data_IF_860813424587
#
_entry.id   IF_860813424587
#
_cell.length_a   1.000
_cell.length_b   1.000
_cell.length_c   1.000
_cell.angle_alpha   90.00
_cell.angle_beta   90.00
_cell.angle_gamma   90.00
#
_symmetry.space_group_name_H-M   'P 1'
#
loop_
_entity.id
_entity.type
_entity.pdbx_description
1 polymer ?
#
# COMPACT_ATOMS: atom_id res chain seq x y z
N UNK A 1 21.59 35.83 -6.28
CA UNK A 1 22.07 34.61 -5.20
C UNK A 1 22.81 33.57 -5.92
N UNK A 2 23.74 33.25 -5.16
CA UNK A 2 25.07 32.37 -5.67
C UNK A 2 24.41 30.90 -6.48
N UNK A 3 24.58 30.87 -7.37
CA UNK A 3 24.29 29.55 -8.10
C UNK A 3 25.61 28.78 -8.51
N UNK A 4 26.66 28.78 -8.40
CA UNK A 4 28.01 27.92 -8.06
C UNK A 4 29.15 28.74 -7.88
N UNK A 5 30.44 27.57 -7.97
CA UNK A 5 31.50 28.37 -8.48
C UNK A 5 32.15 27.97 -9.50
N UNK A 6 33.53 28.32 -9.92
CA UNK A 6 34.03 27.58 -10.94
C UNK A 6 35.50 27.16 -10.28
N UNK A 7 36.16 26.32 -10.23
CA UNK A 7 37.60 26.13 -9.99
C UNK A 7 38.43 25.37 -10.64
N UNK A 8 39.45 25.84 -10.42
CA UNK A 8 40.56 25.03 -10.68
C UNK A 8 41.37 24.11 -9.86
N UNK A 9 41.79 22.76 -10.52
CA UNK A 9 42.97 22.26 -9.91
C UNK A 9 44.28 21.89 -10.84
N UNK A 10 45.23 22.20 -10.04
CA UNK A 10 46.70 21.75 -10.73
C UNK A 10 47.62 20.83 -9.97
N UNK A 11 48.23 20.46 -10.37
CA UNK A 11 49.10 19.38 -10.32
C UNK A 11 50.53 19.57 -9.84
N UNK A 12 51.32 19.54 -8.71
CA UNK A 12 52.30 21.04 -8.77
C UNK A 12 53.37 19.84 -9.34
N UNK A 13 53.38 18.63 -9.36
CA UNK A 13 54.37 17.98 -10.05
C UNK A 13 54.56 17.50 -11.62
N UNK A 14 53.23 17.91 -12.31
CA UNK A 14 53.79 18.42 -13.77
C UNK A 14 53.28 19.01 -14.11
N UNK A 15 52.82 20.29 -13.14
CA UNK A 15 52.04 21.26 -14.35
C UNK A 15 50.69 21.22 -14.54
N UNK A 16 50.01 20.70 -15.14
CA UNK A 16 48.71 19.89 -15.64
C UNK A 16 47.85 20.42 -14.81
N UNK A 17 46.46 20.89 -15.01
CA UNK A 17 45.35 21.54 -14.56
C UNK A 17 44.22 21.04 -14.98
N UNK A 18 43.09 21.31 -14.18
CA UNK A 18 41.48 20.77 -14.34
C UNK A 18 41.36 21.91 -13.83
N UNK A 19 39.70 22.17 -14.85
CA UNK A 19 38.95 23.79 -14.67
C UNK A 19 37.78 22.40 -14.06
N UNK A 20 36.87 23.03 -13.32
CA UNK A 20 35.23 22.11 -13.07
C UNK A 20 34.24 23.20 -12.53
N UNK A 21 33.25 22.66 -13.16
CA UNK A 21 31.91 23.60 -11.76
C UNK A 21 31.72 23.07 -10.94
N UNK A 22 30.94 23.71 -9.77
CA UNK A 22 29.75 22.86 -8.41
C UNK A 22 29.03 24.05 -8.00
N UNK A 23 28.41 23.52 -7.52
CA UNK A 23 27.57 24.27 -6.42
C UNK A 23 27.80 23.71 -4.89
N UNK A 24 28.82 22.82 -4.95
CA UNK A 24 28.56 22.53 -3.51
C UNK A 24 30.22 21.83 -3.50
N UNK A 25 31.44 22.71 -2.93
CA UNK A 25 32.35 22.23 -3.08
C UNK A 25 33.49 21.02 -2.62
N UNK A 26 32.65 21.09 -1.05
CA UNK A 26 33.02 19.92 0.12
C UNK A 26 32.78 18.62 -0.92
N UNK A 27 31.65 18.82 -1.21
CA UNK A 27 30.76 17.21 -1.89
C UNK A 27 31.70 17.08 -3.16
N UNK A 28 32.17 18.30 -3.91
CA UNK A 28 33.24 18.01 -5.33
C UNK A 28 34.69 17.43 -4.97
N UNK A 29 35.33 17.99 -3.91
CA UNK A 29 36.10 17.79 -3.30
C UNK A 29 36.07 16.09 -2.86
N UNK A 30 35.34 15.44 -2.17
CA UNK A 30 35.13 13.93 -1.76
C UNK A 30 34.90 13.34 -2.81
N UNK A 31 34.17 13.68 -3.95
CA UNK A 31 34.12 12.83 -4.93
C UNK A 31 35.34 12.53 -6.09
N UNK A 32 35.95 13.85 -6.09
CA UNK A 32 37.86 13.28 -7.06
C UNK A 32 38.54 12.47 -5.87
N UNK A 33 38.13 12.03 -4.95
CA UNK A 33 39.31 11.57 -3.84
C UNK A 33 38.44 9.78 -4.32
N UNK A 34 37.23 9.88 -4.54
CA UNK A 34 36.84 8.46 -4.93
C UNK A 34 35.77 8.10 -6.20
N UNK A 35 36.61 9.06 -6.86
CA UNK A 35 36.19 8.89 -8.33
C UNK A 35 36.78 8.03 -9.46
N UNK A 36 36.58 8.33 -10.39
CA UNK A 36 36.63 7.49 -11.89
C UNK A 36 37.51 8.44 -12.82
N UNK A 37 36.97 9.57 -12.73
CA UNK A 37 37.35 10.44 -13.73
C UNK A 37 38.89 10.21 -14.16
N UNK A 38 39.59 10.74 -15.01
CA UNK A 38 41.08 11.09 -15.72
C UNK A 38 41.35 11.80 -14.79
N UNK A 39 41.46 13.31 -14.32
CA UNK A 39 41.72 13.86 -12.88
C UNK A 39 41.87 13.18 -11.69
N UNK A 40 40.50 12.55 -10.82
CA UNK A 40 40.34 11.50 -10.33
C UNK A 40 41.41 10.30 -10.15
N UNK A 41 41.73 9.30 -11.23
CA UNK A 41 43.22 8.78 -11.35
C UNK A 41 44.03 9.15 -10.71
N UNK A 42 44.69 10.62 -11.53
CA UNK A 42 45.49 11.34 -11.51
C UNK A 42 45.53 11.29 -9.57
N UNK A 43 44.90 12.01 -9.25
CA UNK A 43 45.08 12.51 -7.45
C UNK A 43 45.00 11.06 -6.94
N UNK A 44 44.32 9.90 -7.36
CA UNK A 44 45.03 8.86 -6.40
C UNK A 44 46.39 8.03 -6.64
N UNK A 45 46.69 8.27 -8.04
CA UNK A 45 48.21 8.35 -8.15
C UNK A 45 48.72 9.34 -7.58
N UNK A 46 49.09 10.39 -7.45
CA UNK A 46 50.11 11.23 -7.34
C UNK A 46 50.00 11.53 -5.59
N UNK A 47 48.72 11.86 -4.73
CA UNK A 47 48.01 12.09 -3.95
C UNK A 47 47.35 13.31 -3.74
N UNK A 48 46.63 13.82 -2.77
CA UNK A 48 45.85 15.02 -3.26
C UNK A 48 46.74 16.27 -2.61
N UNK A 49 47.67 15.64 -1.60
CA UNK A 49 48.64 16.90 -1.19
C UNK A 49 49.62 17.56 -2.52
N UNK A 50 49.75 16.93 -3.49
CA UNK A 50 50.59 17.29 -4.50
C UNK A 50 49.30 18.53 -5.62
N UNK A 51 48.50 18.38 -5.08
CA UNK A 51 47.45 18.85 -5.94
C UNK A 51 46.69 20.42 -5.21
N UNK A 52 46.74 21.40 -6.20
CA UNK A 52 46.52 22.98 -5.34
C UNK A 52 44.96 22.99 -6.61
N UNK A 53 43.93 23.99 -4.85
CA UNK A 53 42.23 24.16 -4.96
C UNK A 53 42.11 25.06 -5.39
N UNK A 54 42.29 26.27 -6.87
CA UNK A 54 41.57 27.38 -6.60
C UNK A 54 40.58 27.88 -7.11
N UNK A 55 39.82 28.50 -6.49
CA UNK A 55 38.29 29.32 -7.08
C UNK A 55 38.79 30.06 -8.02
N UNK A 56 38.02 30.52 -9.14
CA UNK A 56 39.03 31.00 -10.27
C UNK A 56 37.42 32.07 -10.35
N UNK A 57 36.08 31.99 -10.09
CA UNK A 57 34.92 32.99 -9.99
C UNK A 57 33.89 32.07 -9.23
N UNK A 58 32.86 32.93 -9.04
CA UNK A 58 31.72 32.36 -8.29
C UNK A 58 30.70 33.16 -9.38
N UNK A 59 29.31 32.15 -9.85
CA UNK A 59 28.38 32.43 -10.64
C UNK A 59 26.86 32.62 -10.25
N UNK A 60 26.35 33.34 -11.12
CA UNK A 60 24.77 33.61 -10.31
C UNK A 60 23.28 33.27 -11.04
N UNK A 61 24.01 32.12 -12.56
CA UNK A 61 23.18 31.43 -13.20
C UNK A 61 23.68 30.34 -13.28
N UNK A 62 23.38 29.23 -14.14
CA UNK A 62 24.04 28.25 -14.79
C UNK A 62 24.28 28.88 -16.27
N UNK A 63 24.30 29.15 -17.05
CA UNK A 63 24.41 29.51 -17.96
C UNK A 63 25.81 30.41 -17.70
N UNK A 64 26.00 31.38 -16.51
CA UNK A 64 27.04 31.75 -17.17
C UNK A 64 27.93 31.14 -15.92
N UNK A 65 28.24 29.73 -15.26
CA UNK A 65 28.55 28.80 -15.06
C UNK A 65 28.99 28.11 -16.35
N UNK A 66 28.16 27.40 -17.05
CA UNK A 66 28.57 26.99 -18.26
C UNK A 66 29.74 27.52 -18.82
N UNK A 67 29.55 29.24 -19.49
CA UNK A 67 30.05 29.72 -20.24
C UNK A 67 31.51 30.07 -19.65
N UNK A 68 31.57 30.29 -18.49
CA UNK A 68 32.71 30.46 -17.56
C UNK A 68 33.68 29.31 -17.64
N UNK A 69 33.55 28.10 -17.23
CA UNK A 69 33.81 26.31 -17.52
C UNK A 69 34.66 26.44 -18.66
N UNK A 70 34.06 26.82 -19.80
CA UNK A 70 34.70 26.50 -21.26
C UNK A 70 35.49 28.00 -21.22
N UNK A 71 35.50 29.03 -21.14
CA UNK A 71 36.30 30.22 -21.04
C UNK A 71 37.65 29.62 -20.18
N UNK A 72 37.27 29.25 -19.01
CA UNK A 72 38.66 29.22 -18.08
C UNK A 72 39.66 27.94 -18.89
N UNK A 73 38.75 26.83 -18.96
CA UNK A 73 39.26 25.24 -19.97
C UNK A 73 40.42 25.97 -20.92
N UNK A 74 39.86 26.95 -21.67
CA UNK A 74 40.51 27.24 -23.03
C UNK A 74 41.66 28.60 -22.33
N UNK A 75 41.68 29.21 -21.49
CA UNK A 75 42.56 29.89 -20.71
C UNK A 75 43.37 29.23 -20.42
N UNK A 76 43.55 28.74 -19.32
CA UNK A 76 44.47 27.53 -19.30
C UNK A 76 45.05 26.41 -19.72
N UNK A 77 44.22 26.06 -20.63
CA UNK A 77 44.65 24.95 -21.34
C UNK A 77 45.17 23.90 -20.95
N UNK A 78 43.77 23.71 -20.60
CA UNK A 78 43.19 22.33 -19.29
C UNK A 78 42.96 21.33 -20.03
N UNK A 79 42.60 21.23 -21.61
CA UNK A 79 42.23 20.52 -21.96
C UNK A 79 43.67 19.27 -22.91
N UNK A 80 43.05 17.99 -21.89
CA UNK A 80 43.92 17.20 -23.07
C UNK A 80 44.14 16.80 -24.43
N UNK A 81 46.09 16.90 -24.32
CA UNK A 81 46.81 16.53 -23.36
C UNK A 81 47.79 17.07 -23.08
N UNK A 82 47.28 18.59 -22.77
CA UNK A 82 47.44 19.47 -22.27
C UNK A 82 47.34 19.85 -20.94
N UNK A 83 46.29 18.98 -20.31
CA UNK A 83 45.54 19.40 -19.07
C UNK A 83 44.32 17.86 -18.74
N UNK A 84 44.09 18.16 -17.86
CA UNK A 84 42.94 17.27 -17.30
C UNK A 84 41.88 16.98 -17.81
N UNK A 85 41.13 17.89 -18.08
CA UNK A 85 39.79 18.13 -18.86
C UNK A 85 39.77 17.25 -20.29
N UNK A 86 38.66 16.45 -20.50
CA UNK A 86 38.34 15.55 -21.60
C UNK A 86 37.56 16.03 -22.75
N UNK A 87 36.84 17.34 -22.12
CA UNK A 87 35.58 18.39 -22.91
C UNK A 87 35.81 19.11 -23.03
N UNK A 88 35.15 20.00 -23.99
CA UNK A 88 35.77 21.73 -23.53
C UNK A 88 35.13 22.49 -23.04
N UNK A 89 34.27 21.65 -21.71
CA UNK A 89 33.58 22.43 -20.54
C UNK A 89 31.69 21.98 -21.20
N UNK A 90 30.87 22.63 -20.48
CA UNK A 90 29.62 22.94 -21.06
C UNK A 90 28.45 22.12 -20.83
N UNK A 91 29.05 21.22 -20.15
CA UNK A 91 27.91 19.64 -20.35
C UNK A 91 26.58 19.54 -19.69
N UNK A 92 25.90 19.81 -19.98
CA UNK A 92 24.70 19.60 -20.25
C UNK A 92 24.38 19.82 -21.52
N UNK A 93 23.66 18.80 -22.55
CA UNK A 93 23.21 19.68 -23.52
C UNK A 93 21.35 19.60 -23.29
N UNK A 94 21.35 20.84 -22.45
CA UNK A 94 19.73 20.76 -22.31
C UNK A 94 19.08 21.19 -23.48
N UNK A 95 17.41 20.10 -23.52
CA UNK A 95 16.96 21.06 -24.68
C UNK A 95 17.20 20.44 -26.05
N UNK A 96 16.90 20.82 -26.87
CA UNK A 96 17.05 19.88 -28.18
C UNK A 96 18.30 19.55 -28.76
N UNK A 97 19.43 19.92 -28.16
CA UNK A 97 20.69 20.24 -28.53
C UNK A 97 21.11 18.92 -27.97
N UNK A 98 20.20 17.79 -26.68
CA UNK A 98 20.56 16.51 -26.43
C UNK A 98 20.47 15.79 -27.83
N UNK A 99 21.16 14.21 -28.00
CA UNK A 99 20.76 13.20 -29.12
C UNK A 99 19.99 12.61 -28.78
N UNK A 100 18.74 13.02 -27.14
CA UNK A 100 17.59 12.19 -26.65
C UNK A 100 16.55 13.21 -26.88
N UNK A 101 16.76 14.30 -26.77
CA UNK A 101 15.40 15.38 -26.57
C UNK A 101 14.40 15.00 -27.27
N UNK A 102 13.41 15.07 -27.19
CA UNK A 102 12.61 14.46 -27.83
C UNK A 102 11.90 12.92 -28.26
N UNK A 103 12.73 12.20 -28.09
CA UNK A 103 12.79 10.69 -28.35
C UNK A 103 11.73 10.22 -27.21
N UNK A 104 10.94 9.14 -27.61
CA UNK A 104 10.04 8.72 -27.05
C UNK A 104 10.76 7.34 -27.29
N UNK A 105 11.32 5.91 -26.67
CA UNK A 105 10.68 4.62 -26.75
C UNK A 105 9.42 4.23 -27.46
N UNK A 106 10.25 3.94 -28.61
CA UNK A 106 8.88 2.98 -29.42
C UNK A 106 7.85 2.31 -28.70
N UNK A 107 6.70 1.68 -28.68
CA UNK A 107 5.70 0.63 -28.21
C UNK A 107 6.50 -0.40 -27.99
N UNK A 108 7.17 -0.78 -28.78
CA UNK A 108 7.56 -2.46 -29.00
C UNK A 108 8.90 -2.32 -28.51
N UNK A 109 9.68 -0.98 -28.11
CA UNK A 109 10.74 -0.89 -27.17
C UNK A 109 10.71 -1.26 -25.60
N UNK A 110 9.66 0.00 -25.25
CA UNK A 110 8.91 -0.17 -23.94
C UNK A 110 8.51 -1.71 -23.61
N UNK A 111 7.98 -2.50 -24.64
CA UNK A 111 7.03 -4.06 -24.30
C UNK A 111 8.29 -5.16 -24.38
N UNK A 112 9.43 -4.80 -25.39
CA UNK A 112 10.97 -5.37 -24.98
C UNK A 112 11.12 -5.23 -23.39
N UNK A 113 11.63 -3.83 -23.15
CA UNK A 113 12.03 -3.46 -21.28
C UNK A 113 11.27 -4.24 -20.39
N UNK A 114 10.19 -3.91 -20.43
CA UNK A 114 8.57 -4.93 -19.53
C UNK A 114 9.18 -5.74 -19.60
N UNK A 115 8.93 -6.74 -20.97
CA UNK A 115 9.41 -8.24 -20.58
C UNK A 115 10.90 -8.70 -20.11
N UNK A 116 11.71 -7.93 -20.18
CA UNK A 116 12.88 -7.76 -19.38
C UNK A 116 13.05 -7.61 -17.89
N UNK A 117 12.15 -7.22 -17.71
CA UNK A 117 11.93 -6.44 -16.51
C UNK A 117 11.02 -6.92 -15.55
N UNK A 118 10.21 -8.21 -16.18
CA UNK A 118 8.72 -9.08 -15.72
C UNK A 118 9.79 -9.86 -15.12
N UNK A 119 9.36 -10.15 -13.56
CA UNK A 119 10.09 -11.17 -12.62
C UNK A 119 11.47 -10.29 -11.77
N UNK A 120 11.89 -9.56 -12.39
CA UNK A 120 13.52 -9.01 -11.47
C UNK A 120 12.98 -8.20 -10.12
N UNK A 121 13.67 -8.59 -9.36
CA UNK A 121 13.47 -7.99 -7.59
C UNK A 121 11.96 -8.34 -7.41
N UNK A 122 11.70 -9.85 -7.52
CA UNK A 122 10.61 -10.20 -7.08
C UNK A 122 10.83 -11.37 -6.32
N UNK A 123 9.59 -11.75 -5.37
CA UNK A 123 9.68 -13.14 -4.73
C UNK A 123 11.09 -12.73 -3.77
N UNK A 124 11.65 -14.04 -3.78
CA UNK A 124 13.05 -14.52 -3.17
C UNK A 124 13.94 -13.41 -3.91
N UNK A 125 14.20 -12.92 -4.96
CA UNK A 125 15.32 -12.14 -5.30
C UNK A 125 14.93 -10.60 -5.38
N UNK A 126 14.04 -10.16 -4.43
CA UNK A 126 13.96 -8.63 -3.95
C UNK A 126 14.42 -8.44 -2.73
N UNK A 127 15.64 -7.52 -3.25
CA UNK A 127 16.28 -6.83 -1.64
C UNK A 127 16.03 -6.74 -1.23
N UNK A 128 14.67 -7.02 -0.73
CA UNK A 128 13.99 -6.49 0.70
C UNK A 128 13.42 -8.49 0.96
N UNK A 129 13.38 -9.04 0.49
CA UNK A 129 12.74 -10.49 0.64
C UNK A 129 13.28 -11.12 1.97
N UNK A 130 12.58 -11.28 2.72
CA UNK A 130 12.79 -11.88 4.50
C UNK A 130 12.66 -10.55 5.09
N UNK A 131 13.20 -9.16 5.09
CA UNK A 131 13.47 -7.82 5.53
C UNK A 131 12.24 -7.40 6.42
N UNK A 132 12.17 -7.26 7.37
CA UNK A 132 11.37 -6.46 8.15
C UNK A 132 11.86 -5.37 8.85
N UNK A 133 11.17 -3.90 8.19
CA UNK A 133 11.87 -2.60 8.72
C UNK A 133 11.79 -2.44 10.10
N UNK A 134 12.99 -2.33 10.95
CA UNK A 134 12.24 -2.06 12.25
C UNK A 134 11.54 -0.93 12.81
N UNK A 135 11.29 -0.99 13.85
CA UNK A 135 9.62 -0.32 14.72
C UNK A 135 10.10 0.90 14.55
N UNK A 136 11.35 1.34 14.88
CA UNK A 136 12.71 2.73 14.73
C UNK A 136 12.14 3.28 13.32
N UNK A 137 12.39 2.30 12.20
CA UNK A 137 12.81 3.19 11.08
C UNK A 137 11.48 3.30 10.13
N UNK A 138 10.44 2.70 10.67
CA UNK A 138 9.09 2.34 10.35
C UNK A 138 8.58 4.48 11.03
N UNK A 139 8.83 4.08 12.02
CA UNK A 139 7.87 5.84 12.76
C UNK A 139 9.21 6.69 12.32
N UNK A 140 10.38 6.77 12.16
CA UNK A 140 10.95 7.75 11.30
C UNK A 140 10.25 7.93 9.71
N UNK A 141 9.98 6.75 9.02
CA UNK A 141 9.42 6.87 8.08
C UNK A 141 7.60 7.71 8.03
N UNK A 142 7.10 7.06 9.05
CA UNK A 142 5.58 7.63 9.46
C UNK A 142 5.55 9.27 9.70
N UNK A 143 6.53 9.75 10.17
CA UNK A 143 6.86 10.81 10.64
C UNK A 143 6.95 12.10 9.65
N UNK A 144 8.02 11.36 8.70
CA UNK A 144 8.77 11.99 7.77
C UNK A 144 6.91 12.55 6.45
N UNK A 145 6.45 11.63 6.49
CA UNK A 145 5.21 11.41 5.65
C UNK A 145 3.82 11.84 6.68
N UNK A 146 4.28 12.40 7.62
CA UNK A 146 2.82 13.02 8.45
C UNK A 146 2.35 14.16 8.20
N UNK A 147 0.99 13.73 7.77
CA UNK A 147 0.23 15.40 7.12
C UNK A 147 0.30 15.15 5.48
N UNK A 148 1.04 14.28 5.11
CA UNK A 148 1.05 14.18 3.03
C UNK A 148 0.02 13.60 2.95
N UNK A 149 -1.30 14.23 2.44
CA UNK A 149 -2.55 13.65 1.91
C UNK A 149 -1.61 13.82 -0.11
N UNK A 150 -2.61 12.68 -0.12
CA UNK A 150 -2.89 12.81 -1.99
C UNK A 150 -4.03 13.82 -2.50
N UNK A 151 -5.16 14.27 -1.53
CA UNK A 151 -6.13 14.81 -1.32
C UNK A 151 -5.56 16.58 -1.73
N UNK A 152 -4.70 17.14 -1.57
CA UNK A 152 -4.50 18.55 -1.55
C UNK A 152 -5.33 19.55 -1.85
N UNK A 153 -6.15 19.36 -3.26
CA UNK A 153 -7.30 20.30 -3.64
C UNK A 153 -9.06 19.94 -2.67
N UNK A 154 -9.24 18.70 -2.90
CA UNK A 154 -9.91 18.80 -1.61
C UNK A 154 -10.02 19.79 0.01
N UNK A 155 -8.64 19.50 0.37
CA UNK A 155 -8.27 20.31 1.55
C UNK A 155 -8.55 21.86 1.09
N UNK A 156 -8.11 22.25 0.01
CA UNK A 156 -7.97 23.77 0.08
C UNK A 156 -9.18 24.41 -0.69
N UNK A 157 -10.46 23.49 -1.13
CA UNK A 157 -11.73 23.60 -0.97
C UNK A 157 -12.50 23.67 0.00
N UNK A 158 -11.85 22.57 1.02
CA UNK A 158 -12.82 22.91 2.56
C UNK A 158 -12.74 23.82 3.07
N UNK A 159 -10.88 24.41 3.16
CA UNK A 159 -10.51 25.65 3.75
C UNK A 159 -11.26 26.91 3.20
N UNK A 160 -11.76 26.84 1.95
CA UNK A 160 -11.92 28.19 1.01
C UNK A 160 -13.56 27.89 1.37
N UNK A 161 -14.66 27.12 1.41
CA UNK A 161 -15.59 26.87 2.60
C UNK A 161 -15.70 26.89 3.90
N UNK A 162 -14.59 27.52 4.65
CA UNK A 162 -14.46 27.39 6.15
C UNK A 162 -15.58 26.06 6.49
N UNK A 163 -15.49 24.91 6.07
CA UNK A 163 -15.41 23.93 5.80
C UNK A 163 -14.84 23.04 7.02
N UNK A 164 -15.25 22.44 8.30
CA UNK A 164 -14.88 21.47 9.41
C UNK A 164 -15.01 20.26 9.11
N UNK A 165 -13.80 19.52 8.75
CA UNK A 165 -14.09 17.67 8.60
C UNK A 165 -15.17 17.24 9.28
N UNK A 166 -15.87 17.75 10.38
CA UNK A 166 -17.20 17.40 11.53
C UNK A 166 -17.59 17.61 10.42
N UNK A 167 -18.10 18.68 10.42
CA UNK A 167 -19.19 19.24 8.87
C UNK A 167 -19.04 18.77 7.89
N UNK A 168 -18.16 18.25 6.99
CA UNK A 168 -17.88 17.06 5.75
C UNK A 168 -18.41 16.10 5.80
N UNK A 169 -18.02 15.65 7.17
CA UNK A 169 -18.84 14.01 7.23
C UNK A 169 -19.86 14.04 7.60
N UNK A 170 -20.60 14.93 8.26
CA UNK A 170 -22.15 14.55 8.24
C UNK A 170 -22.77 14.83 6.92
N UNK A 171 -22.81 15.92 5.86
CA UNK A 171 -23.09 16.00 4.45
C UNK A 171 -22.84 14.98 4.38
N UNK A 172 -22.01 14.50 3.96
CA UNK A 172 -21.55 13.12 3.35
C UNK A 172 -22.55 11.91 3.61
N UNK A 173 -22.95 12.23 5.35
CA UNK A 173 -23.65 10.93 5.90
C UNK A 173 -22.02 9.89 6.32
N UNK A 174 -21.10 10.30 6.59
CA UNK A 174 -20.01 9.51 6.81
C UNK A 174 -19.50 10.39 8.47
N UNK A 175 -18.54 9.54 9.75
CA UNK A 175 -18.41 9.61 10.84
C UNK A 175 -16.94 10.32 10.48
N UNK A 176 -16.57 11.53 11.10
CA UNK A 176 -15.53 12.24 11.24
C UNK A 176 -14.33 11.25 11.10
N UNK A 177 -14.03 10.08 11.85
CA UNK A 177 -13.01 8.96 11.59
C UNK A 177 -12.84 8.33 10.43
N UNK A 178 -14.27 8.34 9.96
CA UNK A 178 -14.12 7.58 8.24
C UNK A 178 -13.58 8.78 7.19
N UNK A 179 -14.42 9.58 7.36
CA UNK A 179 -14.05 11.00 6.90
C UNK A 179 -12.24 11.20 6.85
N UNK A 180 -11.76 11.44 7.61
CA UNK A 180 -10.48 11.52 7.86
C UNK A 180 -9.63 10.54 7.61
N UNK A 181 -9.80 9.10 7.82
CA UNK A 181 -9.01 7.97 7.33
C UNK A 181 -9.37 7.75 5.45
N UNK A 182 -10.55 8.19 4.72
CA UNK A 182 -10.16 8.40 3.69
C UNK A 182 -9.87 9.05 2.92
N UNK A 183 -9.32 10.96 3.56
CA UNK A 183 -8.66 11.68 2.92
C UNK A 183 -6.88 11.66 3.13
N UNK A 184 -6.86 10.53 4.62
CA UNK A 184 -5.41 9.87 4.73
C UNK A 184 -4.94 8.49 3.88
N UNK A 185 -5.90 8.78 2.70
CA UNK A 185 -5.90 7.28 1.83
C UNK A 185 -5.50 6.19 2.45
N UNK A 186 -6.25 6.01 3.39
CA UNK A 186 -6.58 4.58 4.47
C UNK A 186 -7.56 3.77 4.08
N UNK A 187 -8.75 4.57 3.46
CA UNK A 187 -10.12 3.88 2.78
C UNK A 187 -10.33 4.75 1.76
N UNK A 188 -10.48 3.97 0.54
CA UNK A 188 -11.10 4.22 -0.84
C UNK A 188 -12.35 5.18 -0.70
N UNK A 189 -12.39 6.50 -1.03
CA UNK A 189 -13.79 6.97 -1.71
C UNK A 189 -14.52 5.56 -2.12
N UNK A 190 -15.99 5.77 -2.04
CA UNK A 190 -16.76 4.63 -2.82
C UNK A 190 -17.60 6.22 -3.89
N UNK A 191 -18.57 5.22 -4.84
CA UNK A 191 -19.23 6.32 -5.93
C UNK A 191 -20.20 7.59 -5.10
N UNK A 192 -20.34 6.49 -4.41
CA UNK A 192 -21.93 7.80 -3.29
C UNK A 192 -21.03 8.42 -2.68
N UNK A 193 -19.54 8.31 -1.53
CA UNK A 193 -18.93 9.66 -1.65
C UNK A 193 -18.42 10.82 -2.55
N UNK A 194 -17.89 10.11 -3.65
CA UNK A 194 -17.31 11.05 -5.05
C UNK A 194 -18.82 12.04 -5.19
N UNK A 195 -20.05 11.52 -5.55
CA UNK A 195 -21.15 12.30 -5.93
C UNK A 195 -21.20 13.05 -4.91
N UNK A 196 -21.20 12.86 -3.60
CA UNK A 196 -21.38 13.83 -2.85
C UNK A 196 -20.47 15.08 -2.37
N UNK A 197 -19.35 14.34 -2.43
CA UNK A 197 -18.06 15.48 -2.70
C UNK A 197 -18.32 16.29 -3.97
N UNK A 198 -19.00 16.19 -5.29
CA UNK A 198 -18.68 17.07 -6.35
C UNK A 198 -20.11 18.15 -5.73
N UNK A 199 -21.07 17.30 -5.24
CA UNK A 199 -22.55 18.03 -4.78
C UNK A 199 -22.27 19.20 -4.08
N UNK A 200 -21.30 19.05 -3.39
CA UNK A 200 -20.95 19.58 -1.90
C UNK A 200 -20.09 20.59 -2.36
N UNK A 201 -19.20 20.86 -2.99
CA UNK A 201 -17.85 21.53 -3.15
C UNK A 201 -18.02 22.03 -4.90
N UNK A 202 -19.28 21.49 -5.50
CA UNK A 202 -19.37 21.94 -7.25
C UNK A 202 -17.96 22.08 -7.92
N UNK A 203 -17.27 20.81 -7.95
CA UNK A 203 -16.20 20.86 -8.55
C UNK A 203 -16.25 19.54 -8.47
N UNK A 204 -15.55 19.03 -9.87
CA UNK A 204 -15.57 17.90 -10.65
C UNK A 204 -14.36 17.27 -9.39
N UNK A 205 -15.09 15.38 -9.88
CA UNK A 205 -14.24 14.98 -8.37
C UNK A 205 -12.66 14.95 -9.30
N UNK A 206 -12.20 14.71 -10.14
CA UNK A 206 -10.90 14.66 -11.01
C UNK A 206 -9.90 15.58 -10.38
N UNK A 207 -10.41 17.12 -10.53
CA UNK A 207 -10.09 18.25 -9.59
C UNK A 207 -9.61 17.49 -7.72
N UNK A 208 -10.89 17.09 -7.46
CA UNK A 208 -11.02 16.88 -5.88
C UNK A 208 -9.67 16.02 -5.22
N UNK A 209 -9.71 15.08 -6.13
CA UNK A 209 -8.53 13.92 -5.81
C UNK A 209 -7.60 14.05 -6.40
N UNK A 210 -7.35 15.46 -7.37
CA UNK A 210 -6.15 15.65 -7.77
C UNK A 210 -4.87 14.12 -8.05
N UNK A 211 -4.99 13.64 -9.23
CA UNK A 211 -3.73 12.87 -9.44
C UNK A 211 -3.65 13.01 -10.94
N UNK A 212 -2.69 13.56 -11.21
CA UNK A 212 -2.16 14.59 -12.45
C UNK A 212 -1.69 13.39 -13.73
N UNK A 213 -1.58 12.23 -13.21
CA UNK A 213 -1.52 11.03 -14.55
C UNK A 213 -2.22 10.55 -15.39
N UNK A 214 -3.47 11.15 -15.75
CA UNK A 214 -3.98 11.04 -16.75
C UNK A 214 -4.72 9.73 -17.00
N UNK A 215 -4.76 9.01 -16.04
CA UNK A 215 -5.52 7.44 -15.89
C UNK A 215 -7.30 8.14 -14.74
N UNK A 216 -7.90 7.24 -15.30
CA UNK A 216 -9.30 7.48 -14.51
C UNK A 216 -9.22 7.14 -13.01
N UNK A 217 -9.92 7.76 -11.95
CA UNK A 217 -10.67 7.85 -10.78
C UNK A 217 -10.49 6.62 -10.04
N UNK A 218 -9.87 6.66 -8.50
CA UNK A 218 -9.75 5.76 -7.95
C UNK A 218 -11.64 5.40 -7.11
N UNK A 219 -12.33 4.39 -8.47
CA UNK A 219 -13.55 4.20 -7.67
C UNK A 219 -13.92 2.31 -8.20
N UNK A 220 -13.25 2.30 -9.31
CA UNK A 220 -13.59 1.09 -9.67
C UNK A 220 -12.15 -0.17 -9.92
N UNK A 221 -10.89 0.58 -10.04
CA UNK A 221 -9.78 -0.21 -10.42
C UNK A 221 -9.20 -1.36 -9.91
N UNK A 222 -9.14 -0.90 -8.77
CA UNK A 222 -8.98 -2.48 -7.54
C UNK A 222 -9.95 -3.13 -6.85
N UNK A 223 -11.55 -3.30 -7.14
CA UNK A 223 -12.44 -3.93 -7.39
C UNK A 223 -12.67 -4.74 -8.33
N UNK A 224 -13.07 -5.87 -7.92
CA UNK A 224 -13.63 -7.08 -8.68
C UNK A 224 -12.61 -7.33 -10.14
N UNK A 225 -13.22 -7.58 -11.36
CA UNK A 225 -12.46 -7.98 -12.24
C UNK A 225 -11.25 -6.69 -12.96
N UNK A 226 -11.53 -5.64 -12.43
CA UNK A 226 -10.12 -4.56 -12.66
C UNK A 226 -8.89 -4.82 -12.07
N UNK A 227 -9.33 -5.77 -10.64
CA UNK A 227 -8.05 -5.85 -9.25
C UNK A 227 -7.03 -6.77 -10.49
N UNK A 228 -5.38 -6.37 -10.45
CA UNK A 228 -4.69 -7.18 -11.32
C UNK A 228 -4.32 -8.46 -10.53
N UNK A 229 -5.15 -8.69 -9.75
CA UNK A 229 -5.52 -10.18 -8.92
C UNK A 229 -6.43 -10.77 -8.76
N UNK A 230 -7.53 -9.94 -9.45
CA UNK A 230 -8.66 -11.03 -9.68
C UNK A 230 -8.97 -12.20 -10.28
N UNK A 231 -9.33 -13.51 -9.75
CA UNK A 231 -9.38 -14.87 -10.34
C UNK A 231 -7.28 -15.19 -9.93
N UNK A 232 -6.49 -14.71 -9.20
CA UNK A 232 -5.32 -15.33 -9.15
C UNK A 232 -5.37 -15.29 -7.92
N UNK A 233 -5.15 -17.16 -7.57
CA UNK A 233 -4.79 -17.23 -6.62
C UNK A 233 -3.48 -17.28 -6.07
N UNK A 234 -3.08 -17.41 -5.03
CA UNK A 234 -1.58 -18.25 -4.48
C UNK A 234 -1.26 -19.45 -5.01
N UNK A 235 -0.79 -19.92 -5.49
CA UNK A 235 -0.19 -21.01 -5.52
C UNK A 235 -0.18 -22.17 -3.69
N UNK A 236 -0.48 -23.02 -3.82
CA UNK A 236 -0.50 -23.68 -2.70
C UNK A 236 0.83 -23.90 -1.46
N UNK A 237 1.97 -23.74 -2.52
CA UNK A 237 3.20 -23.70 -1.85
C UNK A 237 3.22 -22.35 -1.18
N UNK A 238 2.77 -21.25 -1.93
CA UNK A 238 3.18 -19.60 -1.64
C UNK A 238 2.03 -19.52 -0.01
N UNK A 239 0.97 -20.12 -0.26
CA UNK A 239 0.17 -19.60 1.09
C UNK A 239 0.73 -20.78 2.20
N UNK A 240 1.58 -22.14 1.72
CA UNK A 240 1.77 -22.45 3.06
C UNK A 240 3.38 -22.07 3.66
N UNK A 241 4.03 -20.96 2.89
CA UNK A 241 4.66 -19.82 3.13
C UNK A 241 4.35 -19.08 3.65
N UNK A 242 3.78 -18.37 3.35
CA UNK A 242 3.21 -17.12 3.88
C UNK A 242 2.44 -17.24 5.40
N UNK A 243 1.72 -18.81 5.70
CA UNK A 243 1.47 -19.23 6.77
C UNK A 243 2.16 -19.53 7.88
N UNK A 244 3.36 -20.00 6.70
CA UNK A 244 4.41 -19.87 7.88
C UNK A 244 4.94 -19.23 8.89
N UNK A 245 5.43 -17.81 7.42
CA UNK A 245 5.29 -16.70 7.97
C UNK A 245 4.77 -15.85 8.66
N UNK A 246 3.75 -16.03 8.94
CA UNK A 246 2.48 -15.16 9.95
C UNK A 246 2.44 -15.71 10.95
N UNK A 247 3.01 -17.20 11.36
CA UNK A 247 2.54 -17.42 12.51
C UNK A 247 2.67 -16.68 13.78
N UNK A 248 1.84 -16.37 14.23
CA UNK A 248 1.44 -16.04 15.57
C UNK A 248 1.22 -14.47 15.30
N UNK A 249 1.12 -13.42 14.43
CA UNK A 249 0.50 -12.43 14.18
C UNK A 249 -1.01 -12.40 14.09
N UNK A 250 -1.73 -11.80 14.59
CA UNK A 250 -3.51 -11.47 14.94
C UNK A 250 -3.39 -10.61 13.16
N UNK A 251 -4.29 -11.38 12.30
CA UNK A 251 -5.22 -11.01 11.13
C UNK A 251 -6.01 -9.86 11.52
N UNK A 252 -6.30 -9.43 12.93
CA UNK A 252 -6.77 -8.12 12.87
C UNK A 252 -5.77 -6.84 13.77
N UNK A 253 -4.93 -6.63 13.15
CA UNK A 253 -4.13 -5.46 13.39
C UNK A 253 -4.69 -4.01 14.09
N UNK A 254 -5.62 -3.60 13.15
CA UNK A 254 -6.30 -2.38 13.50
C UNK A 254 -6.68 -2.47 15.19
N UNK A 255 -7.88 -3.15 14.92
CA UNK A 255 -8.33 -4.27 16.18
C UNK A 255 -7.35 -3.60 17.34
N UNK A 256 -6.57 -4.38 17.42
CA UNK A 256 -5.14 -4.77 18.57
C UNK A 256 -4.87 -3.24 18.84
N UNK A 257 -4.51 -2.29 17.55
CA UNK A 257 -3.86 -1.07 18.10
C UNK A 257 -5.28 -0.29 18.33
N UNK A 258 -6.56 -0.52 18.58
CA UNK A 258 -7.38 0.47 18.90
C UNK A 258 -7.47 -0.12 20.62
N UNK A 259 -7.71 -1.42 20.91
CA UNK A 259 -7.32 -1.50 21.86
C UNK A 259 -6.27 -1.30 23.16
N UNK A 260 -4.67 -1.22 22.71
CA UNK A 260 -4.28 -0.45 23.36
C UNK A 260 -4.49 1.25 23.43
N UNK A 261 -4.94 2.05 22.39
CA UNK A 261 -5.16 3.20 22.28
C UNK A 261 -5.94 3.57 23.64
N UNK A 262 -7.31 2.62 23.79
CA UNK A 262 -8.27 3.06 25.05
C UNK A 262 -7.84 1.60 26.26
N UNK A 263 -6.72 1.45 25.89
CA UNK A 263 -6.30 0.15 27.63
C UNK A 263 -6.67 -0.51 27.67
N UNK A 264 -7.75 -1.31 26.51
CA UNK A 264 -8.56 -2.34 26.77
C UNK A 264 -7.59 -3.50 26.46
N UNK A 265 -7.72 -4.15 27.80
CA UNK A 265 -6.93 -5.70 27.61
C UNK A 265 -7.84 -6.68 26.99
N UNK A 266 -7.25 -8.27 26.85
CA UNK A 266 -7.95 -9.63 26.59
C UNK A 266 -9.23 -9.44 27.56
N UNK A 267 -9.17 -9.23 28.78
CA UNK A 267 -10.11 -9.47 30.11
C UNK A 267 -11.09 -8.34 29.78
N UNK A 268 -10.61 -6.96 29.59
CA UNK A 268 -11.62 -5.83 29.62
C UNK A 268 -12.91 -6.44 28.14
N UNK A 269 -12.01 -6.36 27.02
CA UNK A 269 -13.03 -6.70 26.19
C UNK A 269 -13.69 -8.02 26.28
N UNK A 270 -13.49 -9.06 26.74
CA UNK A 270 -14.35 -10.21 27.11
C UNK A 270 -15.62 -9.88 28.43
N UNK A 271 -15.07 -8.89 28.54
CA UNK A 271 -16.86 -7.89 29.62
C UNK A 271 -17.38 -7.25 29.12
N UNK A 272 -16.79 -6.92 27.96
CA UNK A 272 -17.62 -5.79 27.28
C UNK A 272 -18.01 -6.78 26.04
N UNK A 273 -18.18 -7.68 25.42
CA UNK A 273 -18.60 -8.13 24.53
C UNK A 273 -19.05 -9.51 25.20
N UNK A 274 -18.72 -9.71 26.36
CA UNK A 274 -20.10 -10.90 27.07
C UNK A 274 -19.54 -12.26 26.43
N UNK A 275 -18.17 -12.69 25.96
CA UNK A 275 -17.30 -13.67 25.45
C UNK A 275 -16.67 -14.10 26.25
N UNK A 276 -16.63 -15.20 26.48
CA UNK A 276 -14.90 -16.02 27.11
C UNK A 276 -14.15 -15.33 26.44
N UNK A 277 -12.61 -15.32 27.07
CA UNK A 277 -11.26 -14.96 26.91
C UNK A 277 -10.78 -15.89 25.64
N UNK A 278 -11.17 -17.08 26.10
CA UNK A 278 -10.73 -18.31 25.12
C UNK A 278 -11.26 -18.18 23.64
N UNK A 279 -12.42 -17.37 23.32
CA UNK A 279 -13.16 -17.26 22.16
C UNK A 279 -12.87 -15.91 21.44
N UNK A 280 -12.44 -14.77 22.77
CA UNK A 280 -11.56 -14.02 21.63
C UNK A 280 -10.33 -13.68 21.54
N UNK A 281 -9.47 -14.74 22.03
CA UNK A 281 -8.24 -15.18 21.87
C UNK A 281 -7.91 -16.27 20.57
N UNK A 282 -8.73 -16.61 20.47
CA UNK A 282 -8.86 -17.52 19.50
C UNK A 282 -9.36 -16.75 18.20
N UNK A 283 -10.14 -15.87 18.29
CA UNK A 283 -11.01 -14.85 17.29
C UNK A 283 -9.43 -13.88 16.66
N UNK A 284 -9.21 -13.67 18.06
CA UNK A 284 -8.05 -12.35 17.40
C UNK A 284 -6.52 -13.07 16.98
N UNK A 285 -6.48 -14.62 17.01
CA UNK A 285 -5.20 -15.24 16.24
C UNK A 285 -5.50 -16.06 14.95
N UNK A 286 -7.02 -15.38 14.56
CA UNK A 286 -7.44 -15.86 13.13
C UNK A 286 -8.12 -17.41 13.17
N UNK A 287 -8.15 -18.20 14.52
CA UNK A 287 -8.06 -19.56 14.41
C UNK A 287 -9.63 -19.56 14.48
N UNK A 288 -10.85 -18.51 14.35
CA UNK A 288 -12.01 -18.06 14.57
C UNK A 288 -12.22 -16.71 13.91
N UNK A 289 -13.12 -16.71 13.08
CA UNK A 289 -13.64 -15.73 12.69
C UNK A 289 -14.92 -14.63 14.22
N UNK A 290 -14.77 -13.23 13.82
CA UNK A 290 -15.25 -12.48 14.40
C UNK A 290 -17.12 -12.95 13.40
N UNK A 291 -18.31 -12.76 14.55
CA UNK A 291 -19.81 -13.52 13.90
C UNK A 291 -20.19 -11.71 13.72
N UNK A 292 -21.40 -11.19 12.85
CA UNK A 292 -21.78 -9.94 12.38
C UNK A 292 -21.66 -9.52 13.73
N UNK A 293 -22.75 -9.91 14.79
CA UNK A 293 -23.02 -9.80 16.27
C UNK A 293 -22.03 -9.46 17.19
N UNK A 294 -20.83 -9.69 16.67
CA UNK A 294 -19.41 -9.57 17.46
C UNK A 294 -18.94 -7.98 16.60
N UNK A 295 -18.67 -8.23 15.38
CA UNK A 295 -18.49 -6.89 15.10
C UNK A 295 -19.45 -5.25 14.95
N UNK A 296 -20.65 -5.99 15.27
CA UNK A 296 -21.61 -4.73 15.75
C UNK A 296 -21.12 -4.16 16.84
N UNK A 297 -21.01 -4.93 17.65
CA UNK A 297 -20.64 -4.46 19.17
C UNK A 297 -19.25 -4.10 18.87
N UNK A 298 -17.91 -4.24 18.51
CA UNK A 298 -17.04 -3.81 18.08
C UNK A 298 -16.62 -2.43 17.89
N UNK A 299 -18.10 -2.48 16.90
CA UNK A 299 -17.68 -0.91 16.10
C UNK A 299 -18.69 0.29 17.11
N UNK A 300 -19.52 -0.66 17.94
CA UNK A 300 -20.10 0.51 19.30
C UNK A 300 -19.56 1.09 20.36
N UNK A 301 -18.31 -0.32 20.79
CA UNK A 301 -17.40 0.00 21.21
C UNK A 301 -16.31 0.82 21.33
N UNK A 302 -15.59 0.53 20.24
CA UNK A 302 -14.57 1.43 19.70
C UNK A 302 -14.56 2.43 18.55
N UNK A 303 -16.13 2.90 18.33
CA UNK A 303 -16.38 4.18 17.61
C UNK A 303 -16.20 4.18 16.57
N UNK A 304 -15.37 2.93 15.61
CA UNK A 304 -14.66 3.16 14.20
C UNK A 304 -15.71 1.89 13.70
N UNK A 305 -15.52 2.61 12.36
CA UNK A 305 -16.09 1.67 11.06
C UNK A 305 -16.26 0.02 11.14
N UNK A 306 -16.77 -1.34 10.88
CA UNK A 306 -16.91 -2.28 11.11
C UNK A 306 -15.26 -3.13 9.72
N UNK A 307 -15.18 -2.06 8.26
CA UNK A 307 -14.22 -2.60 7.63
C UNK A 307 -12.80 -1.77 8.34
N UNK A 308 -12.59 -0.86 9.45
CA UNK A 308 -11.36 -0.76 9.51
C UNK A 308 -10.93 -1.52 10.67
N UNK A 309 -11.98 -1.94 11.82
CA UNK A 309 -11.15 -2.82 12.43
C UNK A 309 -10.94 -4.23 12.14
N UNK A 310 -12.02 -5.00 11.56
CA UNK A 310 -11.74 -5.85 10.61
C UNK A 310 -10.48 -6.25 9.63
N UNK A 311 -10.21 -4.70 8.89
CA UNK A 311 -9.24 -4.86 7.57
C UNK A 311 -8.08 -5.76 7.51
N UNK A 312 -8.75 -6.94 7.19
CA UNK A 312 -7.74 -7.91 5.94
C UNK A 312 -7.25 -7.06 4.40
N UNK A 313 -5.86 -7.25 4.70
CA UNK A 313 -5.53 -6.63 2.85
C UNK A 313 -6.08 -7.15 1.64
N UNK A 314 -6.97 -8.31 2.34
CA UNK A 314 -7.47 -9.32 0.80
C UNK A 314 -8.82 -8.95 0.54
N UNK A 315 -9.35 -7.38 0.95
CA UNK A 315 -10.48 -7.19 0.67
C UNK A 315 -11.85 -7.86 0.54
N UNK A 316 -11.83 -9.12 1.41
CA UNK A 316 -12.95 -9.91 1.34
C UNK A 316 -13.97 -8.57 2.54
N UNK A 317 -14.91 -8.61 1.67
CA UNK A 317 -16.25 -8.35 2.26
C UNK A 317 -16.33 -9.40 3.37
N UNK A 318 -16.96 -9.02 4.52
CA UNK A 318 -17.48 -9.11 5.89
C UNK A 318 -18.61 -10.39 4.82
N UNK A 319 -18.20 -11.91 4.65
CA UNK A 319 -19.21 -12.75 4.71
C UNK A 319 -19.76 -13.01 5.93
N UNK A 320 -21.02 -12.95 6.22
CA UNK A 320 -21.86 -13.49 7.68
C UNK A 320 -20.89 -14.96 7.58
N UNK A 321 -20.37 -15.17 8.59
CA UNK A 321 -20.10 -16.68 8.66
C UNK A 321 -20.73 -17.65 7.80
N UNK A 322 -20.00 -17.93 7.06
CA UNK A 322 -20.33 -18.61 6.11
C UNK A 322 -20.87 -20.47 6.80
N UNK A 323 -21.17 -20.69 7.75
CA UNK A 323 -22.24 -21.80 8.09
C UNK A 323 -22.68 -22.11 6.61
N UNK A 324 -21.84 -23.26 5.82
CA UNK A 324 -21.58 -23.57 4.76
C UNK A 324 -23.37 -23.52 4.19
N UNK A 325 -23.55 -23.00 3.01
CA UNK A 325 -24.78 -22.85 1.95
C UNK A 325 -24.96 -24.53 2.44
N UNK A 326 -26.15 -24.70 2.61
CA UNK A 326 -26.63 -25.70 2.46
C UNK A 326 -27.62 -26.24 1.73
N UNK A 327 -27.67 -27.44 0.97
CA UNK A 327 -28.55 -27.55 -0.06
C UNK A 327 -29.97 -28.14 0.24
N UNK A 328 -30.07 -27.31 1.45
CA UNK A 328 -31.75 -27.68 2.13
C UNK A 328 -32.35 -26.30 2.62
N UNK A 329 -32.53 -25.44 1.85
CA UNK A 329 -32.53 -24.25 2.32
C UNK A 329 -34.23 -23.99 3.08
N UNK A 330 -35.18 -24.56 2.54
CA UNK A 330 -36.45 -24.59 3.33
C UNK A 330 -35.98 -25.23 4.93
N UNK A 331 -35.41 -26.17 4.75
CA UNK A 331 -35.07 -26.88 6.17
C UNK A 331 -34.21 -26.53 7.33
N UNK A 332 -33.22 -25.50 6.34
CA UNK A 332 -32.18 -24.43 7.74
C UNK A 332 -33.61 -23.18 7.98
N UNK A 333 -34.34 -22.86 7.58
CA UNK A 333 -35.52 -21.55 7.75
C UNK A 333 -36.23 -22.49 9.17
N UNK A 334 -36.81 -23.63 8.92
CA UNK A 334 -37.39 -24.06 9.72
C UNK A 334 -36.77 -24.50 11.13
N UNK A 335 -35.57 -25.06 10.96
CA UNK A 335 -35.07 -25.02 11.95
C UNK A 335 -34.56 -23.64 12.56
N UNK A 336 -34.16 -22.85 11.81
CA UNK A 336 -34.26 -21.16 12.57
C UNK A 336 -35.10 -20.89 13.14
N UNK A 337 -36.14 -21.15 12.25
CA UNK A 337 -37.66 -20.58 13.53
C UNK A 337 -37.58 -21.06 14.46
N UNK A 338 -37.23 -22.36 14.66
CA UNK A 338 -38.05 -23.21 15.92
C UNK A 338 -36.63 -22.97 17.08
N UNK A 339 -35.45 -22.09 16.41
CA UNK A 339 -34.27 -22.38 17.21
C UNK A 339 -33.67 -23.47 17.38
N UNK A 340 -33.62 -24.30 17.08
CA UNK A 340 -33.30 -25.61 17.23
C UNK A 340 -31.97 -26.49 16.25
N UNK A 341 -30.91 -26.50 17.38
CA UNK A 341 -29.55 -26.76 17.15
C UNK A 341 -28.97 -28.22 16.48
N UNK A 342 -28.39 -28.20 15.47
CA UNK A 342 -27.99 -29.74 14.98
C UNK A 342 -27.87 -31.00 16.10
N UNK A 343 -27.43 -30.48 17.55
CA UNK A 343 -27.70 -31.33 18.54
C UNK A 343 -28.71 -32.00 18.80
N UNK A 344 -29.76 -31.29 19.00
CA UNK A 344 -30.97 -31.35 19.74
C UNK A 344 -31.64 -32.18 18.39
N UNK A 345 -31.50 -31.81 17.26
CA UNK A 345 -31.77 -32.75 16.05
C UNK A 345 -31.32 -34.08 15.96
N UNK A 346 -30.17 -34.29 16.26
CA UNK A 346 -29.38 -35.43 16.40
C UNK A 346 -29.99 -36.15 17.31
N UNK A 347 -30.27 -35.78 18.84
CA UNK A 347 -30.77 -36.54 20.15
C UNK A 347 -32.11 -36.81 19.33
N UNK A 348 -32.94 -36.43 18.25
CA UNK A 348 -34.26 -36.88 18.04
C UNK A 348 -33.82 -37.86 16.42
N UNK A 349 -33.17 -38.00 15.96
CA UNK A 349 -32.77 -38.65 14.82
C UNK A 349 -31.54 -39.74 15.70
N UNK A 350 -31.68 -39.92 16.43
CA UNK A 350 -30.53 -40.90 16.76
C UNK A 350 -29.59 -40.98 16.41
N UNK A 351 -29.06 -40.04 15.95
CA UNK A 351 -27.86 -39.42 15.31
C UNK A 351 -26.83 -38.50 15.88
N UNK A 352 -25.45 -38.56 15.60
CA UNK A 352 -24.77 -37.85 16.32
C UNK A 352 -24.18 -36.67 15.83
N UNK A 353 -24.50 -35.45 15.90
CA UNK A 353 -24.01 -33.59 15.68
C UNK A 353 -23.13 -33.72 14.14
N UNK A 354 -22.46 -34.46 14.11
CA UNK A 354 -21.12 -34.18 13.08
C UNK A 354 -21.95 -35.31 11.86
N UNK A 355 -23.31 -35.99 12.22
CA UNK A 355 -23.91 -36.90 10.69
C UNK A 355 -25.02 -36.04 10.47
N UNK A 356 -25.60 -35.21 11.45
CA UNK A 356 -26.52 -34.28 10.68
C UNK A 356 -26.10 -32.99 9.83
N UNK A 357 -24.71 -32.89 10.59
CA UNK A 357 -23.78 -31.67 9.74
C UNK A 357 -23.85 -32.35 8.59
N UNK A 358 -22.90 -33.29 8.46
CA UNK A 358 -22.80 -34.04 7.17
C UNK A 358 -23.60 -34.20 5.92
N UNK A 359 -24.66 -34.43 6.90
CA UNK A 359 -26.16 -34.48 5.93
C UNK A 359 -26.66 -33.08 5.52
N UNK A 360 -26.60 -31.87 5.98
CA UNK A 360 -26.98 -30.66 5.81
C UNK A 360 -26.03 -29.95 5.22
N UNK A 361 -24.78 -30.79 5.14
CA UNK A 361 -23.51 -29.91 4.17
C UNK A 361 -23.86 -31.16 2.63
N UNK A 362 -24.90 -32.40 2.61
CA UNK A 362 -24.90 -32.63 1.39
C UNK A 362 -23.58 -33.71 1.35
N UNK A 363 -23.04 -33.76 2.40
CA UNK A 363 -21.42 -34.79 2.54
C UNK A 363 -22.22 -36.34 2.57
N UNK A 364 -23.36 -36.48 3.40
CA UNK A 364 -24.24 -37.78 3.47
C UNK A 364 -25.81 -37.47 2.97
N UNK A 365 -26.20 -38.51 2.39
CA UNK A 365 -27.62 -38.17 1.83
C UNK A 365 -28.33 -38.21 3.22
N UNK A 366 -29.75 -37.82 3.81
CA UNK A 366 -30.73 -38.46 4.22
C UNK A 366 -31.34 -39.30 3.97
N UNK A 367 -31.97 -40.42 4.58
CA UNK A 367 -33.18 -41.34 4.22
C UNK A 367 -34.33 -40.81 4.43
N UNK A 368 -34.93 -41.89 3.49
CA UNK A 368 -37.00 -41.35 3.59
C UNK A 368 -37.42 -41.39 5.04
N UNK A 369 -37.01 -42.68 5.73
CA UNK A 369 -36.91 -42.66 7.28
C UNK A 369 -36.56 -41.04 8.08
N UNK A 370 -35.40 -40.39 7.86
CA UNK A 370 -35.15 -39.23 8.27
C UNK A 370 -35.78 -38.32 7.72
N UNK A 371 -36.17 -38.57 6.90
CA UNK A 371 -37.46 -37.40 5.84
C UNK A 371 -38.81 -36.80 6.78
N UNK A 372 -38.99 -38.46 6.85
CA UNK A 372 -40.46 -38.62 7.59
C UNK A 372 -40.66 -37.88 8.93
N UNK A 373 -39.55 -38.66 9.55
CA UNK A 373 -39.29 -37.74 11.23
C UNK A 373 -39.12 -36.40 10.99
N UNK A 374 -38.45 -35.89 10.06
CA UNK A 374 -38.25 -34.05 9.95
C UNK A 374 -39.33 -33.62 9.61
N UNK A 375 -40.27 -33.83 8.57
CA UNK A 375 -41.73 -33.92 8.26
C UNK A 375 -42.64 -33.86 9.63
N UNK A 376 -42.86 -34.87 10.49
CA UNK A 376 -43.52 -34.77 11.54
C UNK A 376 -43.23 -34.02 12.42
N UNK A 377 -42.01 -33.67 13.10
CA UNK A 377 -41.18 -32.18 14.27
C UNK A 377 -41.59 -31.06 13.75
N UNK A 378 -41.22 -31.11 12.38
CA UNK A 378 -41.20 -29.64 11.38
C UNK A 378 -42.83 -29.56 11.33
N UNK A 379 -43.80 -30.23 10.69
CA UNK A 379 -44.89 -30.05 10.60
C UNK A 379 -45.27 -29.34 9.26
N UNK A 380 -44.27 -30.06 8.61
CA UNK A 380 -43.79 -29.88 7.02
C UNK A 380 -44.05 -30.36 6.13
N UNK A 381 -44.27 -30.53 5.04
CA UNK A 381 -44.51 -31.29 3.43
C UNK A 381 -42.83 -32.19 3.42
N UNK A 382 -42.46 -33.40 3.22
CA UNK A 382 -41.15 -33.67 2.65
C UNK A 382 -40.75 -33.11 1.52
N UNK A 383 -41.72 -32.90 0.71
CA UNK A 383 -41.29 -32.30 -0.91
C UNK A 383 -40.92 -31.09 -0.16
N UNK A 384 -41.33 -29.95 0.43
CA UNK A 384 -40.87 -29.13 0.71
C UNK A 384 -39.69 -28.53 1.68
N UNK A 385 -39.35 -29.63 2.11
CA UNK A 385 -38.06 -29.67 3.24
C UNK A 385 -36.91 -29.78 2.27
N UNK A 386 -37.16 -30.67 0.95
CA UNK A 386 -36.49 -31.60 0.25
C UNK A 386 -35.87 -30.15 -0.85
N UNK A 387 -36.65 -29.48 -0.95
CA UNK A 387 -35.92 -28.36 -1.96
C UNK A 387 -34.40 -28.04 -1.91
N UNK A 388 -33.67 -27.93 -3.03
CA UNK A 388 -32.49 -27.32 -2.61
C UNK A 388 -32.37 -26.37 -3.63
N UNK A 389 -31.51 -25.37 -3.43
CA UNK A 389 -31.11 -24.09 -4.04
C UNK A 389 -30.18 -24.94 -5.50
N UNK A 390 -30.84 -24.23 -6.68
CA UNK A 390 -30.14 -24.29 -8.39
C UNK A 390 -28.94 -23.92 -7.96
#
# INVERSE_FOLDING_TARGET
MIYGIIYKITNALCGLSYVGQTVNLKRRIYQHRTGDQFIDKAIQRDGWENFTLDILAVCNSKEELNEKEVFYIAYYNCKFPNGYNLTDGGEGLPGESNPFYGRHHTEETKAILREKNLGRNCGEDHYFYGQHHTLERCLVFSEKHRGETPYKNLLKEMERLQLTYTALAERMGLTQPALSMKIRDKLSFTEKDAENLVIIFDRPIEYLLQRDDGLPTILTSRAGEKNPFFGKHHTGENRTKFSKMNRGESPYKNLLKEMDELHITYRGLTILMGVSIVNISRKMRGERNFTAKDIAKLVEIFGCPAEYLMARDDGIVVTPSNRGKTPFKNLAKELDKRNMTYTALGKILGVTHQTISDKMHGKKRFTEKDWAKLSEILNCPVEYLMQRDE
#
